data_IF_595649521019
#
_entry.id   IF_595649521019
#
_cell.length_a   1.000
_cell.length_b   1.000
_cell.length_c   1.000
_cell.angle_alpha   90.00
_cell.angle_beta   90.00
_cell.angle_gamma   90.00
#
_symmetry.space_group_name_H-M   'P 1'
#
loop_
_entity.id
_entity.type
_entity.pdbx_description
1 polymer ?
#
# COMPACT_ATOMS: atom_id res chain seq x y z
N UNK A 1 -11.62 -7.55 -0.91
CA UNK A 1 -10.43 -6.81 -1.75
C UNK A 1 -11.24 -5.35 -1.22
N UNK A 2 -10.21 -4.26 -1.30
CA UNK A 2 -10.33 -2.89 -0.47
C UNK A 2 -10.96 -2.08 -2.28
N UNK A 3 -12.02 -1.56 -2.09
CA UNK A 3 -11.97 -0.31 -3.06
C UNK A 3 -10.23 0.45 -3.73
N UNK A 4 -10.29 0.48 -4.91
CA UNK A 4 -9.02 1.04 -5.29
C UNK A 4 -8.46 2.43 -4.84
N UNK A 5 -9.74 3.01 -5.44
CA UNK A 5 -9.75 4.58 -4.77
C UNK A 5 -9.08 4.95 -3.40
N UNK A 6 -9.62 4.50 -2.28
CA UNK A 6 -9.35 4.57 -1.14
C UNK A 6 -8.14 3.66 -0.62
N UNK A 7 -7.74 2.19 -1.00
CA UNK A 7 -6.33 1.75 -1.11
C UNK A 7 -5.03 2.24 -1.73
N UNK A 8 -5.19 3.19 -2.53
CA UNK A 8 -3.99 3.19 -2.75
C UNK A 8 -3.48 4.51 -1.95
N UNK A 9 -3.97 5.91 -1.56
CA UNK A 9 -3.62 6.56 -1.04
C UNK A 9 -3.05 5.96 0.91
N UNK A 10 -3.69 4.87 0.92
CA UNK A 10 -3.25 4.11 2.93
C UNK A 10 -2.29 3.29 2.32
N UNK A 11 -1.74 3.07 0.76
CA UNK A 11 -0.48 1.91 0.91
C UNK A 11 0.55 3.44 0.76
N UNK A 12 0.53 4.53 0.12
CA UNK A 12 1.24 5.67 0.49
C UNK A 12 1.56 6.13 2.52
N UNK A 13 0.46 5.77 2.91
CA UNK A 13 0.62 5.92 4.26
C UNK A 13 1.46 4.62 4.61
N UNK A 14 0.98 3.51 4.02
CA UNK A 14 1.44 2.64 5.01
C UNK A 14 3.52 2.58 4.39
N UNK A 15 3.48 2.80 3.74
CA UNK A 15 4.68 3.13 2.46
C UNK A 15 5.78 4.34 4.14
N UNK A 16 5.00 5.22 3.97
CA UNK A 16 5.36 5.77 5.59
C UNK A 16 5.64 5.59 6.60
N UNK A 17 4.63 4.93 6.93
CA UNK A 17 4.60 4.14 8.72
C UNK A 17 5.89 3.28 8.62
N UNK A 18 6.32 3.04 7.61
CA UNK A 18 7.45 2.18 7.61
C UNK A 18 8.52 2.67 7.33
N UNK A 19 8.77 3.59 7.07
CA UNK A 19 9.85 5.05 6.64
C UNK A 19 10.78 4.42 5.39
N UNK A 20 9.59 3.57 3.90
CA UNK A 20 10.76 3.39 3.05
C UNK A 20 10.64 4.15 1.77
N UNK A 21 11.28 4.27 1.35
CA UNK A 21 11.10 4.62 0.05
C UNK A 21 10.30 4.16 -1.03
N UNK A 22 10.23 4.58 -2.49
CA UNK A 22 9.58 3.88 -3.11
C UNK A 22 10.14 2.37 -3.66
N UNK A 23 11.86 2.75 -4.20
CA UNK A 23 12.28 1.60 -4.44
C UNK A 23 12.70 0.24 -3.00
N UNK A 24 12.50 1.34 -1.97
CA UNK A 24 12.78 0.26 -0.84
C UNK A 24 11.41 -0.53 -0.68
N UNK A 25 10.37 -0.42 -0.92
CA UNK A 25 8.58 -0.58 -1.09
C UNK A 25 8.69 -1.44 -2.11
N UNK A 26 9.96 -1.33 -3.43
CA UNK A 26 9.68 -2.03 -4.65
C UNK A 26 10.52 -3.42 -4.23
N UNK A 27 11.72 -3.47 -3.58
CA UNK A 27 12.64 -4.06 -3.46
C UNK A 27 11.37 -5.14 -2.69
N UNK A 28 10.89 -4.84 -1.35
CA UNK A 28 10.53 -5.70 -0.42
C UNK A 28 9.15 -6.38 -0.91
N UNK A 29 8.29 -5.86 -1.44
CA UNK A 29 7.36 -6.75 -2.45
C UNK A 29 7.76 -7.25 -3.60
N UNK A 30 8.16 -7.02 -3.93
CA UNK A 30 9.06 -7.45 -5.87
C UNK A 30 8.56 -7.09 -6.71
N UNK A 31 8.37 -5.90 -7.08
CA UNK A 31 7.85 -4.86 -8.05
C UNK A 31 8.91 -4.29 -8.21
N UNK A 32 8.60 -3.55 -10.01
CA UNK A 32 9.89 -2.80 -9.78
C UNK A 32 9.32 -1.05 -9.12
N UNK A 33 10.02 -0.20 -9.20
CA UNK A 33 10.20 1.50 -8.77
C UNK A 33 8.91 1.14 -9.78
N UNK A 34 8.82 1.78 -11.35
CA UNK A 34 8.03 1.91 -12.03
C UNK A 34 6.21 1.51 -11.54
N UNK A 35 6.40 0.39 -10.75
CA UNK A 35 4.85 -0.11 -10.62
C UNK A 35 4.69 0.97 -9.29
N UNK A 36 5.69 0.95 -8.34
CA UNK A 36 5.46 1.27 -7.10
C UNK A 36 4.79 3.24 -7.48
N UNK A 37 5.26 3.93 -8.18
CA UNK A 37 5.24 5.09 -8.45
C UNK A 37 4.09 5.55 -9.36
N UNK A 38 3.48 4.43 -10.41
CA UNK A 38 2.07 4.42 -10.75
C UNK A 38 1.25 4.22 -10.07
N UNK A 39 1.18 3.11 -8.86
CA UNK A 39 0.65 2.89 -8.55
C UNK A 39 -0.10 4.02 -7.26
N UNK A 40 0.77 4.61 -6.84
CA UNK A 40 0.67 5.66 -6.03
C UNK A 40 0.17 7.08 -6.76
N UNK A 41 0.14 6.97 -8.19
CA UNK A 41 -0.58 8.38 -8.71
C UNK A 41 -1.66 7.99 -8.92
N UNK A 42 -2.13 6.18 -8.74
CA UNK A 42 -3.45 5.69 -8.91
C UNK A 42 -3.73 5.97 -10.51
N UNK A 43 -2.55 5.50 -11.37
CA UNK A 43 -2.67 5.11 -12.74
C UNK A 43 -3.56 3.95 -13.54
N UNK A 44 -4.56 4.21 -14.13
CA UNK A 44 -5.01 2.99 -14.91
C UNK A 44 -4.74 1.93 -15.08
N UNK A 45 -3.35 1.76 -15.93
CA UNK A 45 -2.83 1.02 -16.17
C UNK A 45 -2.32 0.04 -15.20
N UNK A 46 -2.60 0.51 -14.05
CA UNK A 46 -1.85 -0.18 -12.96
C UNK A 46 -2.87 -1.68 -12.45
N UNK A 47 -2.43 -2.64 -12.34
CA UNK A 47 -3.21 -3.77 -12.30
C UNK A 47 -3.99 -3.73 -10.58
N UNK A 48 -5.02 -4.64 -10.74
CA UNK A 48 -5.58 -5.20 -9.42
C UNK A 48 -4.56 -5.94 -8.30
N UNK A 49 -3.80 -7.14 -9.46
CA UNK A 49 -3.06 -8.13 -8.99
C UNK A 49 -1.69 -7.07 -8.38
N UNK A 50 -0.98 -6.49 -9.11
CA UNK A 50 -0.21 -5.22 -8.40
C UNK A 50 -0.55 -4.33 -6.97
N UNK A 51 -1.85 -4.05 -7.34
CA UNK A 51 -2.45 -3.17 -5.72
C UNK A 51 -2.25 -4.07 -5.01
N UNK A 52 -3.04 -5.74 -5.22
CA UNK A 52 -2.76 -6.32 -4.10
C UNK A 52 -1.68 -6.86 -3.65
N UNK A 53 -0.97 -7.31 -4.34
CA UNK A 53 0.77 -7.58 -3.93
C UNK A 53 1.32 -6.58 -3.05
N UNK A 54 1.29 -5.59 -3.43
CA UNK A 54 1.89 -4.17 -2.72
C UNK A 54 1.48 -4.40 -1.24
N UNK A 55 -0.17 -4.01 -1.19
CA UNK A 55 -0.85 -4.54 -0.03
C UNK A 55 -0.32 -5.36 1.05
N UNK A 56 -0.25 -6.88 -0.15
CA UNK A 56 -0.06 -7.91 1.19
C UNK A 56 1.36 -7.73 1.97
N UNK A 57 2.06 -7.03 1.13
CA UNK A 57 3.55 -6.85 1.43
C UNK A 57 4.14 -5.60 2.70
N UNK A 58 2.78 -4.62 2.47
CA UNK A 58 2.50 -4.00 3.77
C UNK A 58 2.45 -4.94 4.50
N UNK A 59 1.26 -5.40 4.48
CA UNK A 59 0.58 -5.82 5.94
C UNK A 59 1.55 -7.13 6.70
N UNK A 60 2.54 -7.52 5.71
CA UNK A 60 3.41 -8.60 6.19
C UNK A 60 4.81 -7.73 6.83
N UNK A 61 4.69 -6.42 6.53
CA UNK A 61 5.81 -5.89 7.06
C UNK A 61 5.42 -5.53 8.40
N UNK A 62 4.09 -5.24 8.26
CA UNK A 62 3.66 -4.37 9.72
C UNK A 62 2.45 -3.72 10.00
N UNK A 63 2.13 -3.55 8.31
CA UNK A 63 0.52 -2.21 8.73
C UNK A 63 -0.30 -3.12 8.32
N UNK A 64 -1.41 -2.29 8.63
CA UNK A 64 -2.69 -2.75 9.14
C UNK A 64 -3.57 -1.93 8.20
N UNK A 65 -4.28 -2.66 7.55
CA UNK A 65 -5.46 -1.82 6.95
C UNK A 65 -6.88 -2.26 7.17
N UNK A 66 -7.39 -1.63 8.03
CA UNK A 66 -8.92 -1.50 9.18
C UNK A 66 -9.42 -0.55 8.87
N UNK A 67 -10.89 -0.52 9.14
CA UNK A 67 -11.81 0.59 8.89
C UNK A 67 -12.20 1.08 10.44
N UNK A 68 -12.44 2.96 10.49
CA UNK A 68 -12.92 3.21 11.95
C UNK A 68 -14.15 2.99 12.30
N UNK A 69 -14.89 3.57 13.44
CA UNK A 69 -16.07 3.61 13.57
C UNK A 69 -17.01 3.79 12.76
N UNK A 70 -16.70 5.09 11.83
CA UNK A 70 -17.63 5.30 10.77
C UNK A 70 -17.09 4.73 9.44
N UNK A 71 -16.78 3.85 9.26
CA UNK A 71 -16.81 2.94 8.21
C UNK A 71 -15.48 3.15 7.01
N UNK A 72 -14.49 4.16 7.50
CA UNK A 72 -13.75 4.92 6.47
C UNK A 72 -12.48 3.46 6.79
N UNK A 73 -11.47 3.38 5.51
CA UNK A 73 -10.58 2.63 5.64
C UNK A 73 -9.42 3.51 6.32
N UNK A 74 -8.44 2.89 7.26
CA UNK A 74 -7.34 3.79 7.55
C UNK A 74 -6.06 2.35 7.11
N UNK A 75 -5.14 3.33 7.77
CA UNK A 75 -3.95 2.53 7.66
C UNK A 75 -3.28 2.53 8.98
N UNK A 76 -2.75 1.96 9.45
CA UNK A 76 -1.93 1.87 11.03
C UNK A 76 -0.74 0.99 11.09
N UNK A 77 0.17 1.89 11.57
CA UNK A 77 1.77 0.73 11.56
C UNK A 77 1.30 0.45 13.25
N UNK A 78 2.04 -0.75 13.31
CA UNK A 78 1.84 -1.32 15.22
C UNK A 78 3.84 -1.48 15.39
N UNK A 79 3.41 -1.65 16.70
CA UNK A 79 4.73 -2.22 17.60
C UNK A 79 4.99 -3.16 17.23
N UNK A 80 6.47 -3.78 17.45
CA UNK A 80 6.50 -5.37 17.84
C UNK A 80 7.15 -5.48 19.81
#
# INVERSE_FOLDING_TARGET
MYPRDEIIPLIRAGRALLNLSQDELATKVGVSRSVIARLERNEASVSLDSIDRVRLGLERAGVRFMKDASGKLIAVGFDD
#
